data_IF_531342427869
#
_entry.id   IF_531342427869
#
_cell.length_a   1.000
_cell.length_b   1.000
_cell.length_c   1.000
_cell.angle_alpha   90.00
_cell.angle_beta   90.00
_cell.angle_gamma   90.00
#
_symmetry.space_group_name_H-M   'P 1'
#
loop_
_entity.id
_entity.type
_entity.pdbx_description
1 polymer ?
#
# COMPACT_ATOMS: atom_id res chain seq x y z
N UNK A 1 -8.32 20.59 -15.93
CA UNK A 1 -8.83 19.14 -15.99
C UNK A 1 -7.86 18.09 -15.05
N UNK A 2 -6.21 18.05 -15.83
CA UNK A 2 -5.25 17.13 -15.61
C UNK A 2 -4.52 17.22 -14.21
N UNK A 3 -4.54 18.09 -13.69
CA UNK A 3 -3.68 18.31 -12.34
C UNK A 3 -4.64 18.34 -11.24
N UNK A 4 -6.00 17.67 -11.72
CA UNK A 4 -7.07 17.67 -10.38
C UNK A 4 -7.05 16.10 -10.36
N UNK A 5 -7.06 15.10 -11.36
CA UNK A 5 -7.16 14.10 -11.33
C UNK A 5 -5.44 13.00 -10.66
N UNK A 6 -4.50 13.88 -11.24
CA UNK A 6 -2.87 13.04 -10.54
C UNK A 6 -2.51 13.05 -9.36
N UNK A 7 -3.64 13.74 -7.92
CA UNK A 7 -3.19 13.70 -6.92
C UNK A 7 -4.27 12.21 -6.55
N UNK A 8 -5.11 12.33 -6.62
CA UNK A 8 -5.50 11.08 -6.23
C UNK A 8 -5.16 9.81 -6.51
N UNK A 9 -4.65 9.34 -8.33
CA UNK A 9 -3.87 7.84 -8.02
C UNK A 9 -2.43 8.23 -7.84
N UNK A 10 -1.96 9.16 -7.77
CA UNK A 10 -0.66 9.19 -7.49
C UNK A 10 -0.50 8.87 -5.87
N UNK A 11 -1.45 8.98 -4.62
CA UNK A 11 -1.98 8.56 -3.40
C UNK A 11 -2.12 7.25 -3.19
N UNK A 12 -2.97 6.61 -3.84
CA UNK A 12 -3.24 5.66 -4.12
C UNK A 12 -1.96 4.52 -4.66
N UNK A 13 -1.07 5.38 -5.31
CA UNK A 13 0.06 4.98 -5.94
C UNK A 13 1.31 4.78 -5.02
N UNK A 14 1.43 5.45 -4.12
CA UNK A 14 2.29 5.47 -3.06
C UNK A 14 1.94 4.81 -2.09
N UNK A 15 0.92 4.32 -1.51
CA UNK A 15 0.28 3.38 -0.53
C UNK A 15 0.24 2.23 -1.00
N UNK A 16 0.16 1.92 -1.92
CA UNK A 16 0.16 0.44 -2.86
C UNK A 16 1.99 0.17 -2.86
N UNK A 17 2.41 0.99 -3.43
CA UNK A 17 4.70 0.42 -3.32
C UNK A 17 4.48 0.18 -1.84
N UNK A 18 4.39 1.31 -0.89
CA UNK A 18 4.47 1.13 0.34
C UNK A 18 4.58 -0.14 1.11
N UNK A 19 3.53 -0.38 1.15
CA UNK A 19 2.70 -1.56 0.85
C UNK A 19 3.26 -2.73 0.40
N UNK A 20 3.72 -3.03 -0.75
CA UNK A 20 4.13 -4.19 -1.48
C UNK A 20 5.94 -3.95 -0.86
N UNK A 21 6.28 -2.92 -0.73
CA UNK A 21 7.60 -3.00 -0.35
C UNK A 21 8.07 -3.32 0.91
N UNK A 22 6.96 -2.94 1.84
CA UNK A 22 6.73 -4.13 3.16
C UNK A 22 6.43 -5.32 3.01
N UNK A 23 5.85 -5.80 2.52
CA UNK A 23 5.23 -7.16 2.10
C UNK A 23 6.54 -8.54 1.73
N UNK A 24 7.15 -7.28 0.53
CA UNK A 24 8.35 -8.22 0.06
C UNK A 24 9.42 -8.54 1.37
N UNK A 25 9.59 -7.44 2.65
CA UNK A 25 10.23 -7.30 3.38
C UNK A 25 10.23 -8.79 4.10
N UNK A 26 8.28 -8.96 4.70
CA UNK A 26 8.17 -10.18 5.08
C UNK A 26 8.26 -11.16 4.28
N UNK A 27 7.72 -11.30 2.78
CA UNK A 27 8.02 -12.05 2.74
C UNK A 27 9.59 -13.05 2.59
N UNK A 28 10.59 -12.06 2.45
CA UNK A 28 11.79 -12.72 2.83
C UNK A 28 12.51 -12.90 3.52
N UNK A 29 11.48 -12.75 5.06
CA UNK A 29 11.91 -12.84 6.04
C UNK A 29 13.07 -11.64 6.65
N UNK A 30 13.34 -10.01 6.04
CA UNK A 30 14.14 -9.34 6.49
C UNK A 30 13.42 -9.13 7.84
N UNK A 31 14.84 -8.17 8.45
CA UNK A 31 14.32 -7.61 9.84
C UNK A 31 14.10 -6.59 9.28
N UNK A 32 12.70 -5.87 10.46
CA UNK A 32 12.59 -4.25 10.07
C UNK A 32 14.01 -3.59 10.59
N UNK A 33 14.08 -2.11 9.75
CA UNK A 33 15.09 -1.32 9.98
C UNK A 33 15.11 -0.45 10.75
N UNK A 34 13.57 -0.45 11.27
CA UNK A 34 13.50 0.55 12.26
C UNK A 34 12.22 0.47 12.88
N UNK A 35 12.04 0.83 14.57
CA UNK A 35 10.81 0.54 15.20
C UNK A 35 9.49 0.50 14.12
N UNK A 36 8.84 -0.49 14.16
CA UNK A 36 7.43 -0.67 13.26
C UNK A 36 6.24 -0.62 14.42
N UNK A 37 5.71 0.07 14.16
CA UNK A 37 4.66 0.38 15.87
C UNK A 37 5.19 -0.86 17.02
N UNK A 38 4.22 -1.99 17.14
CA UNK A 38 4.71 -2.96 18.28
C UNK A 38 5.72 -4.06 17.90
N UNK A 39 6.39 -3.87 16.58
CA UNK A 39 7.42 -4.38 16.34
C UNK A 39 9.04 -3.54 16.26
N UNK A 40 9.51 -4.54 17.13
CA UNK A 40 10.81 -3.99 17.79
C UNK A 40 11.85 -4.00 16.77
N UNK A 41 13.19 -2.82 16.43
CA UNK A 41 13.60 -2.47 15.48
C UNK A 41 14.45 -4.20 15.38
N UNK A 42 14.77 -5.15 14.67
CA UNK A 42 15.76 -6.35 13.95
C UNK A 42 14.71 -7.00 14.06
N UNK A 43 13.80 -7.09 14.61
CA UNK A 43 12.61 -8.54 14.91
C UNK A 43 12.46 -8.71 13.11
N UNK A 44 12.15 -9.99 12.98
CA UNK A 44 11.16 -10.51 11.81
C UNK A 44 10.19 -9.60 11.43
N UNK A 45 10.01 -8.67 10.25
CA UNK A 45 9.20 -7.86 9.63
C UNK A 45 7.59 -8.87 9.85
N UNK A 46 6.75 -8.73 9.98
CA UNK A 46 5.20 -8.75 10.18
C UNK A 46 4.48 -8.71 8.84
N UNK A 47 3.31 -9.42 8.35
CA UNK A 47 2.69 -8.82 7.30
C UNK A 47 2.32 -7.25 7.74
N UNK A 48 2.09 -6.55 6.31
CA UNK A 48 1.71 -5.49 6.50
C UNK A 48 0.48 -4.92 7.50
N UNK A 49 -0.43 -5.89 6.99
CA UNK A 49 -1.53 -5.49 7.65
C UNK A 49 -1.48 -5.60 9.30
N UNK A 50 -0.72 -5.86 9.71
CA UNK A 50 -0.53 -5.76 11.42
C UNK A 50 -0.26 -4.68 11.85
N UNK A 51 0.54 -3.87 11.21
CA UNK A 51 1.14 -2.58 11.92
C UNK A 51 -0.02 -1.74 11.39
N UNK A 52 -1.13 -1.73 10.24
CA UNK A 52 -1.66 -0.99 10.11
C UNK A 52 -2.96 -1.14 10.82
N UNK A 53 -3.43 -2.12 11.14
CA UNK A 53 -4.49 -2.58 12.17
C UNK A 53 -4.43 -2.23 13.53
N UNK A 54 -2.99 -2.12 13.70
CA UNK A 54 -2.61 -1.34 15.28
C UNK A 54 -2.79 -0.26 15.34
N UNK A 55 -2.07 0.79 13.95
CA UNK A 55 -2.24 2.35 14.12
C UNK A 55 -4.06 2.33 14.07
N UNK A 56 -4.78 1.87 13.11
CA UNK A 56 -6.37 2.26 12.89
C UNK A 56 -6.84 1.55 14.21
N UNK A 57 -6.79 0.87 14.51
CA UNK A 57 -7.10 0.66 15.92
C UNK A 57 -7.25 1.09 16.86
N UNK A 58 -5.88 1.87 17.21
CA UNK A 58 -5.46 2.59 18.00
C UNK A 58 -5.97 4.27 17.90
N UNK A 59 -5.82 4.69 16.88
CA UNK A 59 -6.23 5.73 16.27
C UNK A 59 -8.13 6.01 16.60
N UNK A 60 -8.68 4.63 15.85
CA UNK A 60 -9.89 5.43 15.57
C UNK A 60 -10.81 4.36 16.59
N UNK A 61 -10.46 2.96 16.78
CA UNK A 61 -10.97 2.38 17.51
C UNK A 61 -10.70 2.65 19.41
N UNK A 62 -10.00 3.29 19.63
CA UNK A 62 -9.62 3.82 20.75
C UNK A 62 -9.22 2.21 21.63
N UNK A 63 -8.85 1.27 20.97
CA UNK A 63 -8.46 -0.25 21.39
C UNK A 63 -6.56 0.11 21.95
N UNK A 64 -6.39 1.33 22.42
CA UNK A 64 -5.40 1.12 22.91
C UNK A 64 -3.86 0.62 23.27
N UNK A 65 -3.19 0.23 24.17
CA UNK A 65 -2.30 -1.01 24.37
C UNK A 65 -2.89 -2.59 24.79
N UNK A 66 -4.16 -2.43 25.44
CA UNK A 66 -5.06 -3.79 25.34
C UNK A 66 -5.37 -4.29 23.87
N UNK A 67 -5.32 -3.49 23.25
CA UNK A 67 -5.75 -4.35 21.82
C UNK A 67 -4.22 -4.75 21.00
N UNK A 68 -3.25 -3.76 21.39
CA UNK A 68 -1.86 -4.94 20.88
C UNK A 68 -1.48 -5.73 21.52
N UNK A 69 -1.10 -5.54 22.56
CA UNK A 69 -1.56 -6.92 23.40
C UNK A 69 -2.24 -7.98 23.28
N UNK A 70 -3.41 -8.31 22.77
CA UNK A 70 -3.83 -9.20 22.26
C UNK A 70 -3.93 -9.58 20.56
N UNK A 71 -3.05 -8.97 20.02
CA UNK A 71 -3.57 -9.02 18.23
C UNK A 71 -1.85 -9.96 18.58
N UNK A 72 -1.10 -9.34 19.16
CA UNK A 72 0.35 -10.32 19.54
C UNK A 72 0.23 -11.36 19.75
N UNK A 73 -1.01 -12.03 20.88
CA UNK A 73 -1.12 -13.01 21.39
C UNK A 73 -1.57 -13.95 20.33
N UNK A 74 -2.54 -13.15 19.85
CA UNK A 74 -3.48 -14.03 18.15
C UNK A 74 -2.48 -14.32 17.44
N UNK A 75 -1.78 -13.79 16.67
CA UNK A 75 -0.85 -13.73 16.14
C UNK A 75 0.53 -14.71 16.11
N UNK A 76 0.89 -14.42 17.38
CA UNK A 76 1.54 -16.06 17.90
C UNK A 76 1.01 -17.46 17.86
N UNK A 77 -0.34 -17.37 18.72
CA UNK A 77 -1.45 -18.55 18.52
C UNK A 77 -1.80 -18.85 17.36
N UNK A 78 -2.23 -18.35 16.54
CA UNK A 78 -2.89 -18.93 15.51
C UNK A 78 -2.15 -19.11 13.95
N UNK A 79 -1.15 -19.99 13.51
CA UNK A 79 -0.58 -19.97 12.20
C UNK A 79 -1.85 -19.40 11.11
N UNK A 80 -2.98 -20.06 11.24
CA UNK A 80 -4.05 -19.58 9.77
C UNK A 80 -3.83 -17.98 9.96
N UNK A 81 -4.24 -17.47 11.16
CA UNK A 81 -4.63 -15.74 10.99
C UNK A 81 -3.43 -15.33 10.55
N UNK A 82 -2.01 -15.66 10.65
CA UNK A 82 -0.84 -15.25 9.77
C UNK A 82 -1.16 -15.06 8.40
N UNK A 83 -1.52 -16.26 8.05
CA UNK A 83 -1.89 -16.83 6.56
C UNK A 83 -2.80 -15.63 5.95
N UNK A 84 -4.10 -15.71 6.74
CA UNK A 84 -5.04 -14.27 5.98
C UNK A 84 -4.54 -12.93 6.59
N UNK A 85 -3.66 -12.42 7.37
CA UNK A 85 -3.23 -11.28 6.83
C UNK A 85 -2.53 -10.97 5.88
N UNK A 86 -1.76 -12.25 5.52
CA UNK A 86 -1.00 -12.22 4.14
C UNK A 86 -1.95 -11.70 2.60
N UNK A 87 -2.57 -13.13 2.81
CA UNK A 87 -3.60 -13.08 1.85
C UNK A 87 -4.32 -11.83 2.03
N UNK A 88 -5.25 -11.05 2.68
CA UNK A 88 -5.75 -9.76 2.91
C UNK A 88 -4.69 -8.77 2.42
N UNK A 89 -3.81 -9.14 2.76
CA UNK A 89 -2.50 -7.57 2.30
C UNK A 89 -2.44 -8.10 0.34
N UNK A 90 -1.99 -9.03 0.11
CA UNK A 90 -1.94 -9.34 -1.58
C UNK A 90 -3.56 -8.88 -2.07
N UNK A 91 -4.55 -8.91 -1.37
CA UNK A 91 -6.13 -8.72 -1.93
C UNK A 91 -5.85 -7.44 -1.86
N UNK A 92 -5.23 -6.77 -1.40
CA UNK A 92 -5.61 -5.29 -1.09
C UNK A 92 -4.47 -4.63 -2.17
N UNK A 93 -3.06 -5.18 -2.19
CA UNK A 93 -1.89 -4.40 -3.08
C UNK A 93 -2.39 -4.77 -4.15
N UNK A 94 -2.42 -5.91 -4.53
CA UNK A 94 -2.78 -6.06 -6.35
C UNK A 94 -3.86 -5.35 -6.95
N UNK A 95 -4.87 -5.35 -6.48
CA UNK A 95 -5.66 -4.32 -7.43
C UNK A 95 -5.93 -3.01 -7.50
N UNK A 96 -4.92 -2.13 -6.57
CA UNK A 96 -4.34 -1.03 -6.07
C UNK A 96 -3.68 -0.41 -7.09
N UNK A 97 -3.00 -1.35 -6.98
CA UNK A 97 -1.67 -1.11 -7.59
C UNK A 97 -2.20 -1.17 -9.19
N UNK A 98 -2.89 -1.91 -9.82
CA UNK A 98 -3.05 -1.97 -11.03
C UNK A 98 -4.49 -0.81 -11.61
N UNK A 99 -5.09 -0.26 -10.47
CA UNK A 99 -5.87 0.71 -10.44
C UNK A 99 -4.98 1.91 -10.97
N UNK A 100 -4.18 2.09 -9.79
CA UNK A 100 -3.48 3.47 -9.66
C UNK A 100 -2.39 3.45 -10.72
N UNK A 101 -2.00 2.12 -11.12
CA UNK A 101 -0.98 2.30 -12.08
C UNK A 101 -1.72 2.39 -13.56
N UNK A 102 -2.94 2.05 -14.13
CA UNK A 102 -3.72 1.93 -15.01
C UNK A 102 -4.33 3.72 -15.01
N UNK A 103 -4.67 3.87 -14.13
CA UNK A 103 -5.30 5.13 -14.09
C UNK A 103 -4.24 6.50 -14.39
N UNK A 104 -3.58 6.32 -13.63
CA UNK A 104 -2.09 7.13 -13.81
C UNK A 104 -1.34 7.40 -15.26
N UNK A 105 -1.13 6.06 -15.94
CA UNK A 105 -0.59 5.42 -17.46
C UNK A 105 -1.87 5.91 -18.26
N UNK A 106 -2.92 6.13 -18.13
CA UNK A 106 -4.47 6.50 -18.85
C UNK A 106 -4.12 7.76 -18.90
N UNK A 107 -4.22 8.77 -17.90
CA UNK A 107 -3.31 10.31 -17.93
C UNK A 107 -2.32 11.08 -18.58
N UNK A 108 -1.24 9.96 -18.98
CA UNK A 108 -0.23 10.11 -19.08
C UNK A 108 -0.26 9.86 -20.55
N UNK A 109 -0.27 8.88 -20.81
CA UNK A 109 -0.58 8.13 -22.41
C UNK A 109 -1.84 9.08 -22.99
N UNK A 110 -3.11 9.82 -22.65
CA UNK A 110 -3.92 10.30 -23.09
C UNK A 110 -3.45 11.36 -23.50
N UNK A 111 -2.44 12.35 -23.06
CA UNK A 111 -1.13 13.29 -23.18
C UNK A 111 -0.79 13.67 -24.17
N UNK A 112 -0.18 12.50 -24.88
CA UNK A 112 0.35 12.38 -25.77
C UNK A 112 0.50 11.73 -27.37
N UNK A 113 -1.10 11.40 -27.06
CA UNK A 113 -2.31 11.42 -28.42
C UNK A 113 -2.42 12.74 -28.29
N UNK A 114 -2.95 13.70 -27.51
CA UNK A 114 -3.41 14.57 -27.78
C UNK A 114 -2.23 15.91 -27.98
N UNK A 115 -1.05 16.17 -27.18
CA UNK A 115 0.36 16.80 -28.00
C UNK A 115 0.08 16.10 -29.31
N UNK A 116 0.47 15.03 -30.14
CA UNK A 116 0.92 14.65 -31.36
C UNK A 116 -0.53 15.25 -32.21
N UNK A 117 -2.14 14.75 -31.95
CA UNK A 117 -2.97 15.27 -32.46
C UNK A 117 -3.29 17.14 -32.97
N UNK A 118 -2.87 17.98 -31.94
CA UNK A 118 -2.79 19.23 -32.00
C UNK A 118 -1.54 19.77 -32.50
N UNK A 119 -0.39 19.18 -32.48
CA UNK A 119 1.04 19.59 -33.29
C UNK A 119 0.46 18.92 -34.92
N UNK A 120 0.38 18.22 -35.02
CA UNK A 120 -0.20 17.99 -36.69
C UNK A 120 -1.45 19.03 -37.12
N UNK A 121 -2.67 19.06 -36.95
CA UNK A 121 -3.24 19.90 -36.91
C UNK A 121 -2.74 21.49 -37.02
N UNK A 122 -1.33 21.79 -36.55
CA UNK A 122 -1.18 23.17 -36.62
C UNK A 122 -0.10 23.02 -37.72
N UNK A 123 0.00 21.87 -37.87
CA UNK A 123 1.55 21.92 -39.24
C UNK A 123 0.66 21.90 -40.31
N UNK A 124 -0.63 21.69 -40.69
CA UNK A 124 -1.16 21.99 -41.85
C UNK A 124 -2.35 22.82 -42.28
N UNK A 125 -1.81 24.34 -41.70
CA UNK A 125 -2.28 25.22 -41.80
C UNK A 125 -1.24 26.13 -41.95
#
# INVERSE_FOLDING_TARGET
MRMLAIPVSSLFLIFAVEMLVFETMYIFKRPAPFCISSIPKGDLMRPVLYPLLEDIVAVDGKGGTRFRARLDQRYKASPPFRGMLHRLTMLWVIPQLLVAGGTLAGIVIADHELAYTVCLLTSDV
#
